data_IF_995272916173
#
_entry.id   IF_995272916173
#
_cell.length_a   1.000
_cell.length_b   1.000
_cell.length_c   1.000
_cell.angle_alpha   90.00
_cell.angle_beta   90.00
_cell.angle_gamma   90.00
#
_symmetry.space_group_name_H-M   'P 1'
#
loop_
_entity.id
_entity.type
_entity.pdbx_description
1 polymer ?
#
# COMPACT_ATOMS: atom_id res chain seq x y z
N UNK A 1 -1.94 4.25 -6.18
CA UNK A 1 -3.60 3.28 -5.03
C UNK A 1 -3.81 2.22 -6.01
N UNK A 2 -4.77 1.88 -6.61
CA UNK A 2 -5.25 0.73 -7.06
C UNK A 2 -4.16 -0.33 -7.69
N UNK A 3 -3.41 0.40 -8.86
CA UNK A 3 -2.69 -0.71 -9.46
C UNK A 3 -1.16 -0.77 -8.51
N UNK A 4 -1.10 -0.38 -7.18
CA UNK A 4 0.18 -0.73 -6.40
C UNK A 4 -0.03 -1.31 -5.31
N UNK A 5 -1.73 -1.52 -4.36
CA UNK A 5 -2.56 -2.24 -4.08
C UNK A 5 -2.94 -3.92 -4.50
N UNK A 6 -3.25 -3.34 -6.16
CA UNK A 6 -4.29 -4.29 -6.69
C UNK A 6 -3.38 -5.67 -7.30
N UNK A 7 -1.92 -5.31 -7.72
CA UNK A 7 -0.55 -5.81 -8.53
C UNK A 7 0.43 -5.89 -7.38
N UNK A 8 0.85 -7.74 -7.19
CA UNK A 8 1.27 -8.04 -6.36
C UNK A 8 2.86 -7.75 -7.06
N UNK A 9 2.97 -7.25 -7.76
CA UNK A 9 4.08 -6.96 -8.54
C UNK A 9 4.72 -5.99 -8.56
N UNK A 10 3.63 -4.69 -8.07
CA UNK A 10 4.33 -3.24 -7.78
C UNK A 10 4.69 -2.49 -6.65
N UNK A 11 5.22 -3.11 -5.98
CA UNK A 11 5.45 -3.04 -4.11
C UNK A 11 6.46 -1.87 -4.32
N UNK A 12 6.87 -1.08 -5.08
CA UNK A 12 7.59 -0.16 -5.39
C UNK A 12 7.03 1.18 -5.69
N UNK A 13 5.97 1.39 -6.11
CA UNK A 13 5.37 2.59 -6.25
C UNK A 13 5.14 3.21 -4.64
N UNK A 14 5.28 4.47 -4.90
CA UNK A 14 5.44 5.79 -3.52
C UNK A 14 3.92 5.72 -3.47
N UNK A 15 3.02 5.39 -2.90
CA UNK A 15 1.38 5.72 -2.63
C UNK A 15 1.59 6.48 -1.12
N UNK A 16 2.48 6.54 -0.50
CA UNK A 16 2.46 7.20 0.93
C UNK A 16 2.85 8.55 0.52
N UNK A 17 4.02 8.73 -0.29
CA UNK A 17 4.30 9.99 -0.83
C UNK A 17 3.11 11.08 -1.83
N UNK A 18 2.29 10.26 -2.77
CA UNK A 18 1.80 10.56 -3.58
C UNK A 18 0.33 10.93 -3.28
N UNK A 19 -0.31 10.42 -1.85
CA UNK A 19 -1.19 10.97 -0.60
C UNK A 19 -0.83 11.82 -0.54
N UNK A 20 0.35 11.95 -0.24
CA UNK A 20 0.95 12.87 0.68
C UNK A 20 1.09 14.59 -0.06
N UNK A 21 1.23 14.33 -1.69
CA UNK A 21 1.78 15.53 -2.35
C UNK A 21 0.21 15.79 -3.15
N UNK A 22 -0.35 14.90 -3.22
CA UNK A 22 -2.22 15.47 -3.31
C UNK A 22 -2.95 16.07 -2.48
N UNK A 23 -2.48 15.80 -0.99
CA UNK A 23 -2.80 16.61 0.11
C UNK A 23 -2.12 18.09 0.05
N UNK A 24 -1.05 18.23 -0.17
CA UNK A 24 -0.66 19.38 -0.23
C UNK A 24 -1.41 20.06 -1.71
N UNK A 25 -1.71 19.37 -2.37
CA UNK A 25 -2.11 20.31 -3.68
C UNK A 25 -3.38 21.23 -3.70
N UNK A 26 -4.30 19.60 -2.60
CA UNK A 26 -5.66 20.12 -2.58
C UNK A 26 -5.73 21.60 -1.56
N UNK A 27 -4.84 21.63 -0.37
CA UNK A 27 -4.63 22.93 0.49
C UNK A 27 -4.22 24.14 -0.58
N UNK A 28 -4.00 24.22 -1.97
CA UNK A 28 -3.70 25.25 -2.52
C UNK A 28 -4.91 26.14 -2.82
N UNK A 29 -5.14 27.27 -2.40
CA UNK A 29 -6.39 27.81 -2.28
C UNK A 29 -6.85 28.46 -3.49
N UNK A 30 -5.79 28.16 -5.01
CA UNK A 30 -6.18 27.99 -6.69
C UNK A 30 -6.53 26.79 -6.67
N UNK A 31 -6.69 25.79 -5.95
CA UNK A 31 -7.13 24.59 -6.32
C UNK A 31 -8.49 24.32 -5.81
N UNK A 32 -9.42 24.46 -6.84
CA UNK A 32 -11.15 23.94 -6.84
C UNK A 32 -11.07 22.23 -6.48
N UNK A 33 -10.10 21.77 -5.94
CA UNK A 33 -10.34 20.37 -5.62
C UNK A 33 -10.64 20.17 -4.24
N UNK A 34 -12.03 19.26 -4.05
CA UNK A 34 -12.43 19.07 -3.13
C UNK A 34 -11.99 18.02 -2.27
N UNK A 35 -11.40 18.10 -1.05
CA UNK A 35 -10.70 17.09 -0.39
C UNK A 35 -11.53 15.85 0.02
N UNK A 36 -12.74 16.70 0.31
CA UNK A 36 -13.80 15.04 0.42
C UNK A 36 -13.89 13.96 -0.94
N UNK A 37 -14.03 14.79 -1.82
CA UNK A 37 -14.26 14.12 -3.19
C UNK A 37 -13.13 12.87 -2.92
N UNK A 38 -11.38 13.75 -3.11
CA UNK A 38 -10.36 12.88 -3.40
C UNK A 38 -9.90 11.45 -2.06
N UNK A 39 -10.44 12.36 -0.66
CA UNK A 39 -10.68 11.75 0.38
C UNK A 39 -11.49 9.91 0.01
N UNK A 40 -12.69 10.24 -0.38
CA UNK A 40 -13.27 9.24 -0.85
C UNK A 40 -13.10 8.37 -2.15
N UNK A 41 -12.24 8.83 -3.05
CA UNK A 41 -11.94 8.19 -4.22
C UNK A 41 -10.73 7.58 -4.10
N UNK A 42 -9.52 8.22 -3.28
CA UNK A 42 -8.51 7.20 -2.63
C UNK A 42 -9.14 6.16 -1.91
N UNK A 43 -9.78 6.32 -0.50
CA UNK A 43 -10.13 4.92 0.28
C UNK A 43 -10.74 4.19 -0.44
N UNK A 44 -11.46 4.50 -1.69
CA UNK A 44 -12.33 3.19 -2.05
C UNK A 44 -11.46 2.80 -3.17
N UNK A 45 -10.67 3.76 -4.26
CA UNK A 45 -9.23 2.91 -4.90
C UNK A 45 -8.54 1.81 -3.92
N UNK A 46 -8.06 2.28 -2.50
CA UNK A 46 -7.22 1.38 -1.84
C UNK A 46 -8.22 0.32 -1.19
N UNK A 47 -9.26 0.29 -1.13
CA UNK A 47 -9.74 -0.70 -0.50
C UNK A 47 -9.96 -1.41 -1.65
N UNK A 48 -10.64 -1.13 -2.78
CA UNK A 48 -10.86 -2.01 -3.30
C UNK A 48 -9.71 -3.22 -4.56
N UNK A 49 -8.34 -2.23 -4.88
CA UNK A 49 -7.31 -2.60 -5.26
C UNK A 49 -7.35 -3.50 -3.70
N UNK A 50 -7.03 -3.83 -2.73
CA UNK A 50 -6.81 -4.63 -1.74
C UNK A 50 -7.62 -5.90 -1.59
N UNK A 51 -8.78 -5.50 -2.13
CA UNK A 51 -9.41 -6.79 -2.35
C UNK A 51 -9.32 -7.54 -3.86
N UNK A 52 -8.71 -6.58 -4.56
CA UNK A 52 -8.37 -7.66 -6.07
C UNK A 52 -6.81 -8.80 -5.56
N UNK A 53 -6.38 -7.87 -4.47
CA UNK A 53 -5.41 -9.07 -4.34
C UNK A 53 -5.35 -9.61 -3.21
N UNK A 54 -6.12 -9.63 -2.05
CA UNK A 54 -6.88 -10.59 -1.65
C UNK A 54 -7.61 -11.56 -2.70
N UNK A 55 -8.27 -11.36 -3.21
CA UNK A 55 -8.87 -12.21 -4.71
C UNK A 55 -8.08 -13.26 -5.90
N UNK A 56 -7.12 -12.62 -6.21
CA UNK A 56 -5.58 -12.97 -6.74
C UNK A 56 -5.09 -14.41 -5.57
N UNK A 57 -4.97 -13.53 -4.50
CA UNK A 57 -4.18 -14.75 -2.72
C UNK A 57 -5.34 -15.54 -2.72
N UNK A 58 -6.38 -15.62 -3.09
CA UNK A 58 -7.28 -16.79 -2.43
C UNK A 58 -7.38 -18.23 -4.02
N UNK A 59 -7.71 -17.16 -4.85
CA UNK A 59 -7.58 -18.05 -6.47
C UNK A 59 -6.08 -18.87 -6.39
N UNK A 60 -5.31 -17.90 -6.57
CA UNK A 60 -4.03 -18.51 -6.48
C UNK A 60 -3.60 -20.00 -5.64
N UNK A 61 -4.25 -19.45 -3.92
CA UNK A 61 -3.98 -20.52 -2.95
C UNK A 61 -4.61 -21.87 -3.45
N UNK A 62 -6.06 -21.57 -4.09
CA UNK A 62 -6.99 -22.85 -3.99
C UNK A 62 -6.17 -23.82 -5.01
N UNK A 63 -5.28 -23.14 -6.38
CA UNK A 63 -4.76 -24.06 -7.26
C UNK A 63 -2.97 -24.31 -7.45
N UNK A 64 -2.66 -23.85 -5.83
CA UNK A 64 -1.14 -24.64 -5.33
C UNK A 64 -1.64 -25.59 -4.64
N UNK A 65 -2.70 -25.57 -3.87
CA UNK A 65 -3.05 -26.67 -3.26
C UNK A 65 -3.44 -28.20 -3.60
N UNK A 66 -3.71 -27.56 -5.13
CA UNK A 66 -4.24 -28.93 -6.14
C UNK A 66 -2.90 -29.35 -6.98
N UNK A 67 -1.76 -28.14 -6.93
CA UNK A 67 -0.88 -28.77 -7.66
C UNK A 67 0.54 -28.66 -7.01
N UNK A 68 1.42 -29.89 -6.97
CA UNK A 68 2.92 -29.64 -6.88
C UNK A 68 3.79 -28.95 -7.12
N UNK A 69 3.58 -27.63 -7.44
CA UNK A 69 4.54 -26.59 -7.57
C UNK A 69 5.62 -25.93 -7.33
N UNK A 70 6.70 -26.60 -8.00
CA UNK A 70 8.00 -25.99 -7.39
C UNK A 70 7.89 -24.49 -6.97
N UNK A 71 7.19 -23.93 -7.21
CA UNK A 71 7.21 -21.97 -7.24
C UNK A 71 7.32 -21.77 -5.85
N UNK A 72 5.81 -22.29 -5.33
CA UNK A 72 5.38 -22.50 -3.91
C UNK A 72 5.53 -23.29 -2.92
N UNK A 73 6.41 -22.89 -2.05
CA UNK A 73 6.49 -23.87 -1.23
C UNK A 73 5.16 -24.03 -0.09
N UNK A 74 4.87 -25.32 0.90
CA UNK A 74 3.63 -25.39 1.72
C UNK A 74 4.36 -24.79 2.61
N UNK A 75 5.80 -24.83 2.57
CA UNK A 75 6.14 -23.98 3.62
C UNK A 75 6.06 -22.62 4.38
N UNK A 76 5.98 -21.74 2.91
CA UNK A 76 5.52 -20.54 3.38
C UNK A 76 4.06 -20.30 3.83
N UNK A 77 3.21 -21.32 3.09
CA UNK A 77 1.96 -21.30 3.55
C UNK A 77 1.66 -21.23 4.84
N UNK A 78 2.44 -22.44 5.09
CA UNK A 78 1.81 -22.90 7.09
C UNK A 78 2.96 -21.64 7.94
N UNK A 79 3.69 -21.22 7.88
CA UNK A 79 4.71 -19.74 8.03
C UNK A 79 3.62 -18.54 8.07
N UNK A 80 3.01 -18.49 7.00
CA UNK A 80 2.37 -17.41 6.75
C UNK A 80 0.39 -17.54 7.81
N UNK A 81 -0.16 -18.88 7.32
CA UNK A 81 -1.27 -19.15 8.44
C UNK A 81 -0.71 -18.47 9.97
N UNK A 82 0.27 -19.97 10.68
CA UNK A 82 0.83 -19.71 11.68
C UNK A 82 1.20 -18.18 12.08
N UNK A 83 1.69 -17.35 11.30
CA UNK A 83 1.95 -15.78 11.29
C UNK A 83 0.35 -15.05 12.20
N UNK A 84 -0.15 -15.27 11.10
CA UNK A 84 -1.71 -14.60 11.18
C UNK A 84 -2.54 -14.69 12.15
N UNK A 85 -2.33 -16.11 13.05
CA UNK A 85 -3.04 -17.02 13.98
C UNK A 85 -2.14 -16.52 15.32
N UNK A 86 -0.96 -16.34 15.15
CA UNK A 86 -0.33 -15.90 16.30
C UNK A 86 -0.62 -14.56 16.07
N UNK A 87 -0.28 -13.12 15.79
CA UNK A 87 -0.06 -11.85 15.84
C UNK A 87 -1.35 -11.29 15.71
N UNK A 88 -2.47 -12.75 14.58
CA UNK A 88 -3.88 -11.74 15.19
C UNK A 88 -4.09 -10.82 13.63
N UNK A 89 -5.51 -10.52 13.56
CA UNK A 89 -6.10 -10.05 12.28
C UNK A 89 -6.17 -8.29 12.27
N UNK A 90 -5.53 -8.22 13.30
CA UNK A 90 -4.95 -6.52 13.36
C UNK A 90 -3.10 -6.48 13.12
N UNK A 91 -2.67 -7.09 12.44
CA UNK A 91 -1.63 -7.22 11.20
C UNK A 91 -2.21 -6.69 10.16
N UNK A 92 -3.15 -7.00 9.47
CA UNK A 92 -3.71 -6.15 8.34
C UNK A 92 -3.37 -4.87 8.11
N UNK A 93 -3.91 -4.04 9.78
CA UNK A 93 -4.07 -2.65 9.41
C UNK A 93 -2.37 -2.10 9.69
N UNK A 94 -1.74 -2.73 10.65
CA UNK A 94 -0.41 -2.49 10.91
C UNK A 94 0.74 -2.81 9.77
N UNK A 95 0.48 -3.66 8.92
CA UNK A 95 1.06 -4.09 7.58
C UNK A 95 1.02 -2.97 6.63
N UNK A 96 -0.05 -2.24 6.82
CA UNK A 96 -0.31 -0.70 5.83
C UNK A 96 0.62 0.29 5.97
N UNK A 97 1.60 0.27 7.24
CA UNK A 97 2.41 1.14 7.42
C UNK A 97 3.97 0.79 6.94
N UNK A 98 3.59 -0.31 6.50
CA UNK A 98 5.57 -1.12 6.31
C UNK A 98 5.41 -1.41 5.11
N UNK A 99 5.95 -0.63 3.79
CA UNK A 99 5.59 -0.35 2.23
C UNK A 99 6.08 -1.78 1.81
N UNK A 100 7.04 -3.07 2.29
CA UNK A 100 6.95 -4.11 1.61
C UNK A 100 5.74 -4.86 2.20
N UNK A 101 5.39 -4.88 3.28
CA UNK A 101 4.01 -5.82 3.67
C UNK A 101 2.67 -5.81 3.45
N UNK A 102 2.54 -4.36 2.96
CA UNK A 102 1.27 -3.99 2.87
C UNK A 102 0.73 -4.59 1.27
N UNK A 103 1.83 -4.55 0.61
CA UNK A 103 1.42 -5.18 -0.57
C UNK A 103 0.87 -6.69 -0.56
N UNK A 104 2.11 -7.57 0.10
CA UNK A 104 1.61 -9.10 0.93
C UNK A 104 0.43 -9.50 1.45
N UNK A 105 0.25 -8.44 2.58
CA UNK A 105 -0.76 -8.59 3.30
C UNK A 105 -1.96 -9.52 3.22
N UNK A 106 -2.94 -8.24 2.13
CA UNK A 106 -3.66 -8.91 1.42
C UNK A 106 -3.17 -10.38 0.31
N UNK A 107 -2.33 -10.46 -0.61
CA UNK A 107 -2.19 -11.46 -0.82
C UNK A 107 -2.23 -12.66 0.00
N UNK A 108 -1.68 -12.75 1.19
CA UNK A 108 -1.26 -13.68 1.73
C UNK A 108 -2.26 -13.93 3.18
N UNK A 109 -3.36 -13.01 3.07
CA UNK A 109 -5.00 -12.89 3.84
C UNK A 109 -5.46 -14.18 2.92
N UNK A 110 -5.45 -13.50 1.62
CA UNK A 110 -6.54 -14.79 0.94
C UNK A 110 -6.08 -16.09 0.82
N UNK A 111 -4.63 -16.23 0.28
CA UNK A 111 -3.97 -17.55 1.05
C UNK A 111 -4.09 -18.32 1.64
N UNK A 112 -4.20 -17.97 2.79
CA UNK A 112 -3.98 -18.81 4.41
C UNK A 112 -6.02 -18.54 4.55
N UNK A 113 -7.23 -18.28 3.49
CA UNK A 113 -8.31 -18.54 3.67
C UNK A 113 -9.12 -17.57 4.80
N UNK A 114 -8.60 -16.52 4.95
CA UNK A 114 -9.06 -15.89 6.05
C UNK A 114 -10.67 -15.32 5.64
N UNK A 115 -11.24 -15.45 6.70
CA UNK A 115 -12.90 -15.03 6.25
C UNK A 115 -12.92 -13.57 5.41
N UNK A 116 -13.50 -13.30 4.38
CA UNK A 116 -13.90 -12.05 3.44
C UNK A 116 -14.37 -11.03 4.57
N UNK A 117 -15.61 -11.32 5.31
CA UNK A 117 -15.54 -10.29 6.73
C UNK A 117 -14.51 -9.82 7.20
N UNK A 118 -13.97 -10.61 7.70
CA UNK A 118 -12.76 -10.19 8.55
C UNK A 118 -11.36 -9.44 7.88
N UNK A 119 -11.34 -10.26 6.96
CA UNK A 119 -10.63 -8.96 5.56
C UNK A 119 -10.94 -7.41 5.52
N UNK A 120 -12.40 -7.42 5.18
CA UNK A 120 -12.68 -6.59 4.55
C UNK A 120 -12.79 -5.75 5.67
N UNK A 121 -12.97 -5.89 7.19
CA UNK A 121 -13.06 -4.73 8.15
C UNK A 121 -11.98 -4.51 8.36
N UNK A 122 -10.77 -5.21 8.76
CA UNK A 122 -9.91 -4.75 9.09
C UNK A 122 -8.70 -3.58 7.44
N UNK A 123 -9.19 -4.19 6.65
CA UNK A 123 -8.89 -3.32 4.96
C UNK A 123 -9.54 -2.25 5.26
N UNK A 124 -10.39 -2.15 5.36
CA UNK A 124 -11.45 -0.93 4.91
C UNK A 124 -10.82 0.06 6.55
N UNK A 125 -11.19 -0.03 7.40
CA UNK A 125 -10.50 0.47 8.78
C UNK A 125 -9.11 0.30 8.47
N UNK A 126 -8.03 0.12 7.95
CA UNK A 126 -6.85 0.71 7.44
C UNK A 126 -6.92 1.62 6.36
N UNK A 127 -7.37 1.62 5.59
CA UNK A 127 -7.43 1.96 3.87
C UNK A 127 -7.99 3.68 4.68
N UNK A 128 -9.26 3.33 5.68
CA UNK A 128 -9.58 4.81 6.16
C UNK A 128 -8.34 5.49 7.08
N UNK A 129 -8.19 4.74 7.88
CA UNK A 129 -6.96 5.94 8.54
C UNK A 129 -5.60 6.02 7.69
N UNK A 130 -5.11 5.06 6.94
CA UNK A 130 -4.30 5.19 6.76
C UNK A 130 -4.31 6.60 5.29
N UNK A 131 -5.08 5.95 4.53
CA UNK A 131 -5.51 7.54 3.93
C UNK A 131 -5.90 8.77 4.03
N UNK A 132 -6.72 8.76 5.02
CA UNK A 132 -6.95 9.98 6.45
C UNK A 132 -5.46 10.72 6.32
N UNK A 133 -4.60 9.74 7.46
CA UNK A 133 -3.23 10.37 7.88
C UNK A 133 -2.56 11.22 6.66
N UNK A 134 -2.30 10.41 5.63
CA UNK A 134 -1.29 10.80 4.84
C UNK A 134 -2.09 12.02 3.95
N UNK A 135 -3.00 12.19 3.79
CA UNK A 135 -3.81 12.76 2.50
C UNK A 135 -4.47 14.35 3.52
N UNK A 136 -4.70 14.05 4.86
CA UNK A 136 -4.59 15.26 5.64
C UNK A 136 -3.16 15.63 6.60
N UNK A 137 -2.49 15.26 6.15
CA UNK A 137 -1.67 15.37 6.51
C UNK A 137 -0.38 16.34 5.64
N UNK A 138 -0.77 15.67 4.32
CA UNK A 138 -0.10 16.61 3.46
C UNK A 138 -1.04 17.77 2.95
N UNK A 139 -2.22 17.82 3.33
CA UNK A 139 -3.44 18.87 3.50
C UNK A 139 -2.72 20.29 4.51
N UNK A 140 -2.62 19.46 5.77
CA UNK A 140 -2.48 20.99 6.96
C UNK A 140 -0.85 21.33 6.30
N UNK A 141 0.28 20.22 5.78
CA UNK A 141 1.76 20.59 5.38
C UNK A 141 1.58 21.49 4.43
N UNK A 142 0.50 21.55 3.05
CA UNK A 142 0.77 22.21 2.08
C UNK A 142 -0.08 24.07 2.47
N UNK A 143 -0.77 23.70 3.70
CA UNK A 143 -0.76 25.49 4.67
C UNK A 143 -0.18 26.51 5.05
N UNK A 144 1.04 25.57 5.22
CA UNK A 144 2.26 25.86 5.92
C UNK A 144 2.33 27.10 4.54
N UNK A 145 2.91 28.54 5.33
CA UNK A 145 3.35 29.39 4.13
C UNK A 145 4.59 29.42 3.75
N UNK A 146 5.59 29.18 3.97
CA UNK A 146 6.70 28.33 3.77
C UNK A 146 6.73 27.26 3.15
N UNK A 147 5.76 26.40 2.97
CA UNK A 147 5.78 25.42 1.92
C UNK A 147 5.08 25.59 0.81
N UNK A 148 4.15 26.68 0.69
CA UNK A 148 3.29 27.38 0.18
C UNK A 148 4.13 27.96 -0.94
N UNK A 149 4.86 29.27 -0.77
CA UNK A 149 5.59 29.91 -1.35
C UNK A 149 7.09 29.14 -2.08
N UNK A 150 6.81 28.04 -1.55
CA UNK A 150 7.93 26.93 -2.37
C UNK A 150 7.42 25.65 -2.77
N UNK A 151 6.14 25.84 -3.04
CA UNK A 151 5.08 24.36 -3.44
C UNK A 151 5.91 23.53 -4.47
N UNK A 152 6.21 23.97 -5.61
CA UNK A 152 6.95 22.73 -6.46
C UNK A 152 8.23 22.35 -6.39
N UNK A 153 9.23 23.24 -5.93
CA UNK A 153 10.13 22.89 -4.69
C UNK A 153 10.27 21.34 -3.80
N UNK A 154 9.08 21.55 -2.84
CA UNK A 154 8.59 20.66 -2.00
C UNK A 154 7.88 19.37 -2.50
N UNK A 155 6.88 19.39 -3.29
CA UNK A 155 6.53 18.21 -3.97
C UNK A 155 7.77 17.84 -5.06
N UNK A 156 8.77 18.24 -5.24
CA UNK A 156 9.82 17.51 -6.13
C UNK A 156 10.18 17.18 -5.03
N UNK A 157 10.80 17.66 -3.85
CA UNK A 157 11.67 16.91 -3.01
C UNK A 157 10.99 15.92 -2.30
N UNK A 158 9.75 15.70 -1.84
CA UNK A 158 9.05 14.56 -1.46
C UNK A 158 9.01 13.76 -2.49
N UNK A 159 8.59 13.40 -3.80
CA UNK A 159 8.36 12.68 -4.78
C UNK A 159 10.47 12.21 -4.74
N UNK A 160 11.23 13.09 -4.96
CA UNK A 160 12.72 12.22 -4.99
C UNK A 160 13.17 12.06 -3.97
N UNK A 161 12.44 12.25 -2.97
CA UNK A 161 13.02 11.69 -1.34
C UNK A 161 12.66 9.79 -1.71
N UNK A 162 11.52 9.99 -1.96
CA UNK A 162 10.34 8.74 -1.73
C UNK A 162 10.95 7.66 -2.91
N UNK A 163 11.66 8.34 -4.19
CA UNK A 163 12.07 7.51 -5.20
C UNK A 163 13.33 7.11 -5.31
N UNK A 164 14.08 7.82 -4.04
CA UNK A 164 15.70 7.16 -3.89
C UNK A 164 15.70 6.15 -3.05
N UNK A 165 14.89 5.72 -2.31
CA UNK A 165 15.28 4.50 -1.78
C UNK A 165 14.74 3.19 -2.73
N UNK A 166 14.17 3.80 -3.86
CA UNK A 166 13.61 2.45 -5.23
C UNK A 166 14.85 2.59 -5.94
N UNK A 167 15.47 3.27 -6.34
CA UNK A 167 16.53 3.29 -7.19
C UNK A 167 17.79 2.88 -6.54
N UNK A 168 17.99 3.36 -5.18
CA UNK A 168 19.11 2.24 -4.74
C UNK A 168 19.04 1.15 -4.11
N UNK A 169 17.74 0.96 -4.28
CA UNK A 169 17.41 -1.02 -3.81
C UNK A 169 17.95 -1.24 -5.71
N UNK A 170 17.12 -0.77 -6.53
CA UNK A 170 17.24 -1.23 -8.13
C UNK A 170 18.88 -1.47 -8.32
N UNK A 171 19.73 -0.13 -8.02
CA UNK A 171 21.31 -0.39 -8.41
C UNK A 171 22.21 -1.12 -7.56
N UNK A 172 21.83 -1.10 -5.97
CA UNK A 172 22.61 -2.78 -5.76
C UNK A 172 21.61 -4.28 -5.85
N UNK A 173 20.63 -4.65 -6.48
CA UNK A 173 20.42 -5.45 -6.70
C UNK A 173 21.37 -5.47 -8.13
N UNK A 174 21.37 -4.86 -9.13
CA UNK A 174 22.35 -5.28 -9.97
C UNK A 174 23.71 -5.37 -9.69
N UNK A 175 24.27 -5.14 -8.41
CA UNK A 175 25.81 -5.96 -7.68
C UNK A 175 25.50 -7.18 -7.13
N UNK A 176 24.71 -7.90 -6.98
CA UNK A 176 24.09 -9.02 -6.08
C UNK A 176 24.24 -10.25 -7.31
N UNK A 177 23.97 -10.29 -8.34
CA UNK A 177 23.47 -11.18 -9.53
C UNK A 177 25.11 -11.68 -10.21
N UNK A 178 25.96 -11.03 -9.47
CA UNK A 178 27.61 -11.40 -10.21
C UNK A 178 28.63 -11.79 -8.86
N UNK A 179 28.25 -12.75 -8.74
CA UNK A 179 28.81 -14.14 -8.04
C UNK A 179 28.25 -15.32 -8.27
#
# INVERSE_FOLDING_TARGET
>A
MFAETGLVITPFLPGDSVLFALGAIIALPESDLSLSLFWLVLVTAAVLGDFVNYEIGKYLGHRVFRSKSKIFKPEYLINTQSFYTKHGNRTIIYARFVPIVRTFAPFFAGVSHMTYVKFGTYNIFGGLLWVTLFLLGGYFFGQIPMVRNNFSLVVFLVIIISAVPVLVQFFNHKKSTTV
#
